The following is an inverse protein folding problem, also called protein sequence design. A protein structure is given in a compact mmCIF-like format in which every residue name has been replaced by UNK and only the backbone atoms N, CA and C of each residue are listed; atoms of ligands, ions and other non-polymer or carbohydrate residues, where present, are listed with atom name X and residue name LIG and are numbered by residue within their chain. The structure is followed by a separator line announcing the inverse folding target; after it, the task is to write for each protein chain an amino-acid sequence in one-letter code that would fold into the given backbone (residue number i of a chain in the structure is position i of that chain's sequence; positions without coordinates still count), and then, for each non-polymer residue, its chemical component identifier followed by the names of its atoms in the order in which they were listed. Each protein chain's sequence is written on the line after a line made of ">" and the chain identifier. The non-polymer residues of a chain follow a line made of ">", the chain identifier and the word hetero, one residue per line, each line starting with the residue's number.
data_IF_356303300410
#
_entry.id   IF_356303300410
#
_cell.length_a   1.000
_cell.length_b   1.000
_cell.length_c   1.000
_cell.angle_alpha   90.00
_cell.angle_beta   90.00
_cell.angle_gamma   90.00
#
_symmetry.space_group_name_H-M   'P 1'
#
loop_
_entity.id
_entity.type
_entity.pdbx_description
1 polymer ?
#
# COMPACT_ATOMS: atom_id res chain seq x y z
N UNK A 1 -8.39 -33.81 10.90
CA UNK A 1 -9.45 -33.32 9.83
C UNK A 1 -8.98 -32.20 9.33
N UNK A 2 -8.60 -32.72 7.74
CA UNK A 2 -8.18 -31.68 7.15
C UNK A 2 -9.46 -31.11 6.33
N UNK A 3 -9.38 -29.35 6.73
CA UNK A 3 -10.12 -29.08 5.96
C UNK A 3 -10.04 -29.07 4.05
N UNK A 4 -11.43 -28.83 3.76
CA UNK A 4 -11.37 -29.45 2.11
C UNK A 4 -10.84 -27.57 1.52
N UNK A 5 -9.78 -27.92 0.78
CA UNK A 5 -9.80 -26.91 -0.33
C UNK A 5 -10.63 -25.62 -0.48
N UNK A 6 -11.98 -26.22 -0.77
CA UNK A 6 -13.10 -25.37 -1.12
C UNK A 6 -13.56 -24.69 -0.05
N UNK A 7 -13.41 -24.88 1.45
CA UNK A 7 -13.84 -24.14 2.12
C UNK A 7 -12.74 -23.24 2.88
N UNK A 8 -11.83 -23.54 2.69
CA UNK A 8 -10.38 -22.38 3.10
C UNK A 8 -10.05 -21.46 2.14
N UNK A 9 -10.82 -21.57 0.19
CA UNK A 9 -10.83 -20.90 -1.18
C UNK A 9 -11.91 -19.96 -0.33
N UNK A 10 -13.04 -20.59 0.14
CA UNK A 10 -14.26 -19.24 0.65
C UNK A 10 -14.19 -18.37 2.03
N UNK A 11 -13.59 -19.46 3.08
CA UNK A 11 -13.01 -18.38 4.24
C UNK A 11 -11.94 -17.23 3.75
N UNK A 12 -10.63 -17.61 2.99
CA UNK A 12 -9.79 -16.48 2.44
C UNK A 12 -10.91 -15.10 1.83
N UNK A 13 -11.71 -15.80 0.44
CA UNK A 13 -12.14 -14.75 0.01
C UNK A 13 -13.15 -13.50 1.26
N UNK A 14 -14.30 -14.47 2.16
CA UNK A 14 -14.28 -13.91 2.73
C UNK A 14 -13.83 -12.48 3.73
N UNK A 15 -12.77 -13.41 4.45
CA UNK A 15 -11.23 -12.24 4.90
C UNK A 15 -11.34 -10.92 4.13
N UNK A 16 -11.14 -10.88 2.88
CA UNK A 16 -10.56 -9.91 1.84
C UNK A 16 -11.81 -9.37 1.60
N UNK A 17 -13.30 -9.70 1.21
CA UNK A 17 -13.89 -8.83 1.07
C UNK A 17 -14.84 -7.88 2.40
N UNK A 18 -13.72 -8.27 3.57
CA UNK A 18 -13.95 -7.19 4.67
C UNK A 18 -13.71 -5.80 4.25
N UNK A 19 -12.80 -5.53 3.66
CA UNK A 19 -11.48 -4.03 3.63
C UNK A 19 -11.62 -4.17 2.21
N UNK A 20 -11.28 -4.73 1.55
CA UNK A 20 -11.53 -4.81 -0.65
C UNK A 20 -12.99 -5.16 -1.27
N UNK A 21 -12.99 -4.75 -2.39
CA UNK A 21 -13.90 -4.85 -3.18
C UNK A 21 -13.64 -6.64 -3.80
N UNK A 22 -14.85 -7.08 -4.12
CA UNK A 22 -15.00 -8.05 -4.58
C UNK A 22 -13.89 -8.16 -6.36
N UNK A 23 -14.25 -7.53 -7.08
CA UNK A 23 -13.59 -7.59 -8.61
C UNK A 23 -12.26 -7.41 -7.89
N UNK A 24 -11.67 -7.17 -7.17
CA UNK A 24 -10.23 -6.81 -6.59
C UNK A 24 -9.57 -8.06 -6.72
N UNK A 25 -10.52 -9.03 -6.20
CA UNK A 25 -10.15 -11.06 -5.66
C UNK A 25 -10.61 -11.58 -6.85
N UNK A 26 -8.89 -12.20 -7.23
CA UNK A 26 -8.79 -13.25 -8.39
C UNK A 26 -8.59 -14.46 -8.33
N UNK A 27 -8.36 -15.35 -9.42
CA UNK A 27 -8.44 -16.84 -9.50
C UNK A 27 -7.64 -17.43 -8.20
N UNK A 28 -8.38 -18.44 -7.59
CA UNK A 28 -7.29 -19.56 -6.61
C UNK A 28 -5.96 -19.50 -7.19
N UNK A 29 -5.14 -19.93 -6.83
CA UNK A 29 -3.63 -19.92 -7.47
C UNK A 29 -2.73 -21.26 -6.58
N UNK A 30 -3.04 -20.93 -5.38
CA UNK A 30 -2.38 -22.25 -4.21
C UNK A 30 -3.06 -22.29 -3.16
N UNK A 31 -3.24 -23.82 -2.23
CA UNK A 31 -3.95 -23.55 -0.96
C UNK A 31 -2.23 -24.57 -0.33
N UNK A 32 -1.78 -24.22 0.68
CA UNK A 32 -0.46 -24.71 1.37
C UNK A 32 -1.43 -24.92 3.02
N UNK A 33 -1.12 -25.94 3.35
CA UNK A 33 -1.36 -26.54 4.75
C UNK A 33 -0.25 -26.98 4.99
N UNK A 34 0.42 -26.31 6.51
CA UNK A 34 1.20 -27.04 7.31
C UNK A 34 1.12 -26.69 8.80
N UNK A 35 1.09 -27.20 9.75
CA UNK A 35 0.91 -27.44 11.15
C UNK A 35 -0.34 -26.95 11.67
N UNK A 36 -1.22 -26.82 11.12
CA UNK A 36 -2.28 -26.69 11.51
C UNK A 36 -2.56 -25.19 10.99
N UNK A 37 -1.84 -24.38 9.98
CA UNK A 37 -2.36 -23.39 9.11
C UNK A 37 -2.41 -23.42 7.87
N UNK A 38 -2.75 -22.78 7.12
CA UNK A 38 -3.36 -23.09 5.52
C UNK A 38 -3.01 -21.58 5.26
N UNK A 39 -2.04 -21.81 4.21
CA UNK A 39 -1.93 -20.45 3.37
C UNK A 39 -2.57 -20.11 1.93
N UNK A 40 -3.93 -19.38 1.90
CA UNK A 40 -4.47 -19.24 0.63
C UNK A 40 -4.26 -18.12 -0.17
N UNK A 41 -3.60 -18.86 -1.52
CA UNK A 41 -3.19 -17.63 -2.26
C UNK A 41 -4.37 -17.19 -3.34
N UNK A 42 -4.51 -16.05 -3.92
CA UNK A 42 -5.42 -15.55 -5.01
C UNK A 42 -4.50 -14.58 -5.65
N UNK A 43 -4.59 -14.90 -7.19
CA UNK A 43 -4.23 -13.77 -7.81
C UNK A 43 -4.76 -12.11 -7.39
N UNK A 44 -4.23 -10.93 -7.31
CA UNK A 44 -4.66 -9.63 -7.60
C UNK A 44 -5.12 -9.29 -8.99
N UNK A 45 -6.21 -8.52 -8.81
CA UNK A 45 -7.10 -7.97 -9.95
C UNK A 45 -7.10 -6.73 -9.76
N UNK A 46 -6.89 -6.23 -8.80
CA UNK A 46 -6.58 -4.82 -8.21
C UNK A 46 -5.89 -3.54 -9.41
N UNK A 47 -6.55 -2.97 -9.72
CA UNK A 47 -5.72 -1.96 -10.15
C UNK A 47 -4.57 -1.16 -9.89
N UNK A 48 -3.16 -1.13 -10.61
CA UNK A 48 -2.03 -0.56 -10.02
C UNK A 48 -1.24 -1.85 -9.94
N UNK A 49 -2.00 -3.11 -9.12
CA UNK A 49 -1.43 -4.29 -8.43
C UNK A 49 -1.27 -5.88 -9.43
N UNK A 50 -0.66 -5.02 -10.73
CA UNK A 50 -0.73 -6.28 -11.62
C UNK A 50 0.30 -7.37 -11.54
N UNK A 51 0.41 -8.59 -11.50
CA UNK A 51 1.20 -9.65 -11.02
C UNK A 51 1.16 -9.50 -9.80
N UNK A 52 0.68 -8.91 -8.60
CA UNK A 52 0.40 -9.18 -6.80
C UNK A 52 -0.61 -10.37 -6.73
N UNK A 53 -0.39 -10.85 -5.71
CA UNK A 53 -1.17 -11.80 -5.01
C UNK A 53 -2.09 -11.56 -3.75
N UNK A 54 -2.94 -11.49 -3.27
CA UNK A 54 -3.95 -11.97 -2.52
C UNK A 54 -3.08 -13.36 -1.59
N UNK A 55 -2.89 -12.72 -0.64
CA UNK A 55 -2.19 -14.09 0.75
C UNK A 55 -3.47 -14.01 1.71
N UNK A 56 -3.70 -14.86 2.18
CA UNK A 56 -4.74 -15.19 3.33
C UNK A 56 -4.36 -16.37 4.35
N UNK A 57 -3.77 -16.06 5.19
CA UNK A 57 -3.50 -17.27 6.71
C UNK A 57 -4.55 -17.50 7.12
N UNK A 58 -4.61 -19.23 7.40
CA UNK A 58 -6.33 -19.36 8.38
C UNK A 58 -5.32 -19.99 9.42
N UNK A 59 -5.74 -20.19 10.65
CA UNK A 59 -5.41 -21.03 11.69
C UNK A 59 -6.97 -22.07 11.24
N UNK A 60 -6.35 -23.34 11.47
CA UNK A 60 -7.33 -24.63 10.68
C UNK A 60 -7.00 -25.43 12.49
N UNK A 61 -8.41 -25.62 13.08
CA UNK A 61 -8.58 -26.57 14.21
C UNK A 61 -10.07 -27.17 13.95
N UNK A 62 -9.85 -28.30 13.63
CA UNK A 62 -11.10 -29.21 13.20
C UNK A 62 -11.60 -28.82 11.91
N UNK A 63 -13.00 -28.17 12.61
CA UNK A 63 -13.98 -27.59 11.96
C UNK A 63 -13.74 -26.22 11.52
N UNK A 64 -13.09 -25.36 13.01
CA UNK A 64 -13.28 -24.25 12.95
C UNK A 64 -12.12 -23.71 11.80
N UNK A 65 -12.24 -22.19 11.17
CA UNK A 65 -11.01 -21.50 10.65
C UNK A 65 -11.43 -20.04 11.07
N UNK A 66 -10.11 -19.63 11.64
CA UNK A 66 -9.43 -18.24 11.75
C UNK A 66 -8.97 -17.75 11.43
N UNK A 67 -9.11 -16.37 10.59
CA UNK A 67 -8.13 -15.44 9.74
C UNK A 67 -6.95 -14.83 10.85
N UNK A 68 -5.71 -15.10 10.14
CA UNK A 68 -4.64 -14.96 11.09
C UNK A 68 -4.10 -13.36 10.85
N UNK A 69 -4.30 -13.42 9.24
CA UNK A 69 -3.73 -12.08 8.73
C UNK A 69 -4.20 -12.72 6.65
N UNK A 70 -4.56 -11.52 6.26
CA UNK A 70 -4.72 -10.67 4.97
C UNK A 70 -4.19 -9.60 4.18
N UNK A 71 -2.97 -9.78 3.27
CA UNK A 71 -2.00 -9.01 2.90
C UNK A 71 -1.89 -9.35 1.21
N UNK A 72 -1.56 -8.30 0.52
CA UNK A 72 -1.48 -8.05 -0.61
C UNK A 72 0.04 -8.20 -1.12
N UNK A 73 0.47 -9.08 -1.48
CA UNK A 73 1.97 -9.49 -1.66
C UNK A 73 2.45 -9.00 -3.68
N UNK A 74 3.53 -8.67 -3.60
CA UNK A 74 4.21 -8.66 -5.25
C UNK A 74 4.44 -9.86 -5.28
N UNK A 75 3.66 -10.33 -6.31
CA UNK A 75 4.23 -11.96 -7.05
C UNK A 75 5.13 -11.82 -7.85
N UNK A 76 4.95 -13.01 -9.02
CA UNK A 76 5.96 -12.90 -10.29
C UNK A 76 5.54 -12.15 -11.54
N UNK A 77 6.21 -11.42 -11.74
CA UNK A 77 5.86 -10.04 -12.48
C UNK A 77 5.35 -8.68 -12.31
N UNK A 78 5.43 -8.77 -10.85
CA UNK A 78 4.44 -7.76 -10.26
C UNK A 78 5.82 -6.32 -10.39
N UNK A 79 5.06 -5.03 -10.83
CA UNK A 79 6.15 -4.22 -10.44
C UNK A 79 6.24 -3.79 -9.00
N UNK A 80 7.76 -3.84 -8.53
CA UNK A 80 8.13 -3.16 -7.62
C UNK A 80 8.36 -2.02 -7.59
N UNK A 81 8.40 -1.28 -6.00
CA UNK A 81 9.15 -0.11 -6.37
C UNK A 81 10.68 -0.32 -6.15
N UNK A 82 10.93 0.86 -6.80
CA UNK A 82 12.51 1.28 -6.60
C UNK A 82 13.06 1.27 -5.22
N UNK A 83 14.58 1.19 -4.88
CA UNK A 83 15.40 1.19 -3.76
C UNK A 83 15.16 2.94 -2.98
N UNK A 84 14.90 2.59 -1.97
CA UNK A 84 14.58 3.94 -1.36
C UNK A 84 15.78 4.64 -1.06
N UNK A 85 15.43 5.93 -1.14
CA UNK A 85 16.23 6.79 -1.48
C UNK A 85 16.55 7.87 0.04
N UNK A 86 17.08 8.48 0.68
CA UNK A 86 16.84 9.52 1.70
C UNK A 86 16.41 10.66 1.35
N UNK A 87 15.62 11.73 1.96
CA UNK A 87 14.78 12.46 1.35
C UNK A 87 15.57 13.59 1.36
N UNK A 88 16.91 13.93 1.80
CA UNK A 88 18.08 14.72 1.83
C UNK A 88 18.76 14.77 0.99
N UNK A 89 19.07 13.08 0.00
CA UNK A 89 19.66 12.96 -1.00
C UNK A 89 18.32 13.25 -2.44
N UNK A 90 17.24 12.74 -2.40
CA UNK A 90 16.42 13.42 -3.32
C UNK A 90 16.03 14.62 -3.08
N UNK A 91 16.70 15.49 -1.90
CA UNK A 91 15.66 17.29 -1.99
C UNK A 91 17.42 17.95 -2.57
N UNK A 92 18.37 17.12 -2.54
CA UNK A 92 19.74 17.80 -3.26
C UNK A 92 19.49 17.81 -4.80
N UNK A 93 19.41 16.26 -4.99
CA UNK A 93 19.10 15.79 -6.23
C UNK A 93 18.45 16.57 -7.13
N UNK A 94 17.05 17.03 -6.38
CA UNK A 94 15.98 18.37 -7.28
C UNK A 94 16.87 19.55 -7.38
N UNK A 95 17.26 20.35 -5.88
CA UNK A 95 18.04 21.64 -5.76
C UNK A 95 18.73 21.56 -7.52
N UNK A 96 19.77 20.67 -7.40
CA UNK A 96 20.57 20.69 -8.48
C UNK A 96 19.91 20.65 -9.64
N UNK A 97 18.77 20.16 -9.82
CA UNK A 97 18.33 20.12 -11.23
C UNK A 97 17.60 21.48 -11.44
N UNK A 98 17.09 21.98 -10.43
CA UNK A 98 16.29 22.99 -10.56
C UNK A 98 17.51 23.95 -10.79
N UNK A 99 19.06 23.86 -10.26
CA UNK A 99 20.23 25.45 -10.76
C UNK A 99 20.64 24.97 -11.87
N UNK A 100 20.31 23.75 -12.41
CA UNK A 100 20.59 23.52 -14.01
C UNK A 100 19.78 23.64 -15.35
N UNK A 101 18.36 24.12 -14.09
CA UNK A 101 17.34 24.56 -15.66
C UNK A 101 16.55 23.17 -15.94
N UNK A 102 16.87 21.85 -15.78
CA UNK A 102 16.48 20.58 -16.31
C UNK A 102 15.14 20.29 -15.36
N UNK A 103 14.63 21.21 -14.22
CA UNK A 103 13.44 21.11 -13.92
C UNK A 103 12.55 22.77 -13.91
N UNK A 104 11.15 22.60 -14.24
CA UNK A 104 10.55 24.16 -14.39
C UNK A 104 9.47 23.93 -13.06
N UNK A 105 9.92 25.15 -12.43
CA UNK A 105 9.15 25.61 -11.37
C UNK A 105 7.69 25.97 -11.63
N UNK A 106 6.63 25.24 -11.79
CA UNK A 106 5.31 25.92 -11.84
C UNK A 106 4.73 25.80 -10.80
N UNK A 107 4.93 27.95 -10.80
CA UNK A 107 4.94 28.54 -9.71
C UNK A 107 2.92 29.00 -10.40
N UNK A 108 2.07 28.56 -9.42
CA UNK A 108 0.96 29.21 -9.39
C UNK A 108 0.74 30.86 -10.10
N UNK A 109 -0.21 31.18 -11.21
CA UNK A 109 -0.18 32.57 -11.33
C UNK A 109 -0.79 33.42 -10.30
N UNK A 110 0.20 34.10 -9.80
CA UNK A 110 -0.05 34.51 -8.53
C UNK A 110 -0.76 35.85 -8.91
N UNK A 111 -1.21 36.40 -10.30
CA UNK A 111 -2.65 37.01 -10.74
C UNK A 111 -3.42 36.73 -10.23
N UNK A 112 -3.55 35.23 -9.52
CA UNK A 112 -5.42 34.70 -9.03
C UNK A 112 -5.09 34.68 -8.03
N UNK A 113 -3.79 35.44 -6.80
CA UNK A 113 -3.62 35.03 -5.32
C UNK A 113 -4.20 36.47 -5.05
N UNK A 114 -5.62 37.22 -5.44
CA UNK A 114 -5.66 38.28 -4.88
C UNK A 114 -6.20 37.99 -3.14
N UNK A 115 -5.66 38.00 -2.52
CA UNK A 115 -6.07 38.24 -0.96
C UNK A 115 -5.85 37.08 -0.04
N UNK A 116 -4.53 36.81 -0.06
CA UNK A 116 -4.08 36.55 1.77
C UNK A 116 -2.61 36.40 1.76
N UNK A 117 -1.42 37.73 1.72
CA UNK A 117 -0.46 37.88 1.67
C UNK A 117 -0.70 37.10 3.71
N UNK A 118 0.46 35.84 3.62
CA UNK A 118 0.71 35.01 5.07
C UNK A 118 2.09 35.98 4.94
N UNK A 119 1.69 37.29 6.04
CA UNK A 119 2.42 37.95 7.16
C UNK A 119 2.48 37.03 7.73
N UNK A 120 3.84 36.03 8.24
CA UNK A 120 4.54 36.06 9.30
C UNK A 120 4.83 37.06 10.53
N UNK A 121 3.58 37.13 10.96
CA UNK A 121 3.91 38.45 12.00
C UNK A 121 5.64 37.74 13.07
N UNK A 122 6.68 38.06 12.50
CA UNK A 122 7.58 38.23 13.33
C UNK A 122 7.14 38.89 14.61
N UNK A 123 6.57 38.27 15.40
CA UNK A 123 6.42 39.47 16.94
C UNK A 123 6.98 38.46 17.94
N UNK A 124 8.76 38.76 17.55
CA UNK A 124 9.74 38.78 18.33
C UNK A 124 9.34 40.51 19.21
N UNK A 125 8.91 40.27 20.72
CA UNK A 125 9.20 41.29 21.40
C UNK A 125 8.15 40.73 22.70
N UNK A 126 8.38 40.11 23.69
CA UNK A 126 8.43 40.75 24.95
C UNK A 126 8.71 39.67 26.39
N UNK A 127 10.36 39.48 26.57
CA UNK A 127 10.44 38.79 28.03
C UNK A 127 9.62 39.50 28.73
N UNK A 128 8.34 38.50 29.66
CA UNK A 128 8.10 38.93 30.63
C UNK A 128 8.74 38.82 32.00
N UNK A 129 9.15 39.44 32.98
CA UNK A 129 9.77 39.37 33.98
C UNK A 129 9.34 38.41 35.48
#
# INVERSE_FOLDING_TARGET
>A
MTSTPKALEASARQALLTFTPDYTIGDLMAVEEKDGIATVRLASRMPGYAGWNWIVDLAVDGDSITVLESELVAGEGAVIAPDWVPWADRLRDYEEALANGEVDVVLPDIDDVRGDAIILDDDDDDDDD
#
